data_IF_427707293750
#
_entry.id   IF_427707293750
#
_cell.length_a   1.000
_cell.length_b   1.000
_cell.length_c   1.000
_cell.angle_alpha   90.00
_cell.angle_beta   90.00
_cell.angle_gamma   90.00
#
_symmetry.space_group_name_H-M   'P 1'
#
loop_
_entity.id
_entity.type
_entity.pdbx_description
1 polymer ?
#
# COMPACT_ATOMS: atom_id res chain seq x y z
N UNK A 1 -25.54 8.10 -13.75
CA UNK A 1 -25.30 7.11 -12.64
C UNK A 1 -23.94 7.28 -12.02
N UNK A 2 -23.93 7.59 -10.44
CA UNK A 2 -22.80 7.39 -9.77
C UNK A 2 -22.21 6.32 -9.37
N UNK A 3 -21.25 5.65 -10.02
CA UNK A 3 -20.73 3.76 -10.47
C UNK A 3 -20.21 4.35 -8.47
N UNK A 4 -21.16 4.01 -7.44
CA UNK A 4 -20.57 3.20 -6.26
C UNK A 4 -19.49 1.94 -6.36
N UNK A 5 -18.28 2.24 -6.46
CA UNK A 5 -17.06 1.58 -6.85
C UNK A 5 -17.43 1.13 -5.23
N UNK A 6 -17.68 0.37 -4.93
CA UNK A 6 -17.48 -0.62 -3.32
C UNK A 6 -15.90 -0.78 -3.74
N UNK A 7 -14.71 0.07 -3.23
CA UNK A 7 -14.01 -0.41 -3.05
C UNK A 7 -13.81 -1.80 -1.96
N UNK A 8 -12.47 -3.22 -2.49
CA UNK A 8 -12.26 -3.66 -1.46
C UNK A 8 -11.69 -3.28 -0.41
N UNK A 9 -12.21 -2.98 1.49
CA UNK A 9 -11.75 -3.05 2.49
C UNK A 9 -10.46 -3.43 2.43
N UNK A 10 -10.13 -4.58 1.77
CA UNK A 10 -8.39 -5.04 2.41
C UNK A 10 -7.92 -3.91 1.11
N UNK A 11 -8.05 -3.34 -0.53
CA UNK A 11 -7.34 -2.66 -0.97
C UNK A 11 -7.49 -1.56 0.07
N UNK A 12 -8.40 -0.87 -0.05
CA UNK A 12 -8.44 0.75 1.19
C UNK A 12 -7.52 0.19 2.77
N UNK A 13 -7.09 -1.00 3.02
CA UNK A 13 -6.36 -1.05 4.19
C UNK A 13 -4.87 -1.31 4.12
N UNK A 14 -4.72 -2.02 2.91
CA UNK A 14 -3.25 -2.03 2.32
C UNK A 14 -3.11 -0.53 1.58
N UNK A 15 -3.90 0.52 1.33
CA UNK A 15 -3.50 1.64 1.32
C UNK A 15 -3.27 2.45 2.55
N UNK A 16 -3.97 2.48 3.84
CA UNK A 16 -3.79 3.00 4.50
C UNK A 16 -2.48 2.76 5.60
N UNK A 17 -1.77 1.12 5.16
CA UNK A 17 -0.40 0.93 6.02
C UNK A 17 0.22 1.46 4.37
N UNK A 18 0.88 1.67 3.36
CA UNK A 18 1.43 2.22 2.97
C UNK A 18 1.41 3.72 2.74
N UNK A 19 0.53 4.28 3.40
CA UNK A 19 0.41 5.95 3.75
C UNK A 19 1.03 6.06 5.08
N UNK A 20 0.98 5.12 6.05
CA UNK A 20 1.52 4.68 7.40
C UNK A 20 2.97 4.93 7.37
N UNK A 21 3.68 3.89 6.44
CA UNK A 21 4.89 4.02 5.76
C UNK A 21 5.91 5.02 5.30
N UNK A 22 5.39 5.62 4.54
CA UNK A 22 5.33 6.87 3.72
C UNK A 22 5.52 7.99 4.67
N UNK A 23 4.72 8.16 5.95
CA UNK A 23 4.57 9.47 6.84
C UNK A 23 6.43 9.23 7.72
N UNK A 24 6.08 7.63 8.25
CA UNK A 24 7.58 7.26 8.88
C UNK A 24 8.82 7.47 7.69
N UNK A 25 9.28 7.17 6.88
CA UNK A 25 10.14 7.97 5.62
C UNK A 25 10.30 9.25 6.06
N UNK A 26 9.28 9.98 6.25
CA UNK A 26 9.27 11.24 5.52
C UNK A 26 10.01 11.80 7.49
N UNK A 27 9.10 11.24 8.43
CA UNK A 27 9.79 11.27 9.74
C UNK A 27 11.26 11.63 9.94
N UNK A 28 11.76 9.83 9.61
CA UNK A 28 12.89 9.88 9.58
C UNK A 28 13.82 10.59 8.81
N UNK A 29 13.26 11.43 7.58
CA UNK A 29 14.32 12.15 6.44
C UNK A 29 14.56 14.10 6.94
N UNK A 30 13.52 13.72 8.09
CA UNK A 30 13.06 15.15 8.57
C UNK A 30 13.86 15.45 10.01
N UNK A 31 14.24 14.43 10.85
CA UNK A 31 14.14 14.58 11.96
C UNK A 31 16.07 13.72 11.95
N UNK A 32 16.60 13.38 11.00
CA UNK A 32 18.06 13.64 10.94
C UNK A 32 19.29 13.00 11.56
N UNK A 33 18.25 11.79 12.42
CA UNK A 33 19.42 11.29 13.74
C UNK A 33 19.34 9.61 12.94
N UNK A 34 20.78 9.78 11.88
CA UNK A 34 21.34 8.57 11.25
C UNK A 34 19.98 7.78 10.39
N UNK A 35 20.69 7.76 8.70
CA UNK A 35 19.81 7.10 8.12
C UNK A 35 20.05 4.82 8.60
N UNK A 36 19.05 4.76 9.32
CA UNK A 36 18.83 3.56 9.49
C UNK A 36 18.73 2.31 8.53
N UNK A 37 19.49 1.99 7.63
CA UNK A 37 19.32 1.83 6.31
C UNK A 37 18.70 0.29 7.02
N UNK A 38 18.40 -0.41 7.81
CA UNK A 38 18.18 -1.67 8.14
C UNK A 38 16.19 -1.02 7.86
N UNK A 39 16.03 -0.01 9.08
CA UNK A 39 14.66 0.66 9.49
C UNK A 39 14.06 0.88 7.42
N UNK A 40 14.90 1.70 6.61
CA UNK A 40 14.44 2.16 5.13
C UNK A 40 14.46 0.77 4.61
N UNK A 41 15.24 -0.25 4.39
CA UNK A 41 14.75 -1.36 3.63
C UNK A 41 14.24 -2.46 4.10
N UNK A 42 13.77 -2.57 5.82
CA UNK A 42 12.35 -3.26 6.14
C UNK A 42 11.28 -2.19 5.99
N UNK A 43 11.04 -0.95 5.47
CA UNK A 43 9.94 -0.22 4.77
C UNK A 43 9.81 -0.01 3.54
N UNK A 44 10.78 -0.03 3.22
CA UNK A 44 11.08 -0.82 1.47
C UNK A 44 10.67 -1.96 0.90
N UNK A 45 10.42 -3.01 1.75
CA UNK A 45 10.22 -4.23 1.78
C UNK A 45 8.35 -4.33 2.08
N UNK A 46 8.33 -3.89 2.70
CA UNK A 46 6.49 -3.77 3.49
C UNK A 46 6.03 -2.97 2.33
N UNK A 47 6.46 -1.88 1.80
CA UNK A 47 5.85 -1.48 0.59
C UNK A 47 5.33 -2.38 -0.68
N UNK A 48 6.56 -2.73 -0.44
CA UNK A 48 6.73 -4.01 -2.32
C UNK A 48 5.60 -5.13 -1.92
N UNK A 49 5.72 -5.26 -0.64
CA UNK A 49 4.97 -6.62 -0.76
C UNK A 49 3.24 -6.25 -0.58
N UNK A 50 2.76 -4.67 -0.01
CA UNK A 50 1.35 -4.18 -0.21
C UNK A 50 1.21 -3.64 -1.31
N UNK A 51 2.20 -2.82 -2.10
CA UNK A 51 1.72 -2.53 -3.92
C UNK A 51 1.19 -3.89 -3.83
N UNK A 52 2.21 -5.05 -4.65
CA UNK A 52 1.81 -6.46 -5.08
C UNK A 52 0.46 -7.27 -4.29
N UNK A 53 0.06 -6.74 -3.14
CA UNK A 53 -1.60 -7.59 -2.53
C UNK A 53 -2.15 -6.72 -3.36
N UNK A 54 -1.97 -5.31 -3.42
CA UNK A 54 -3.36 -4.36 -4.12
C UNK A 54 -3.12 -4.51 -5.41
N UNK A 55 -2.31 -4.75 -5.94
CA UNK A 55 -2.32 -5.09 -7.37
C UNK A 55 -3.15 -6.52 -8.22
N UNK A 56 -2.86 -7.44 -6.98
CA UNK A 56 -3.56 -8.96 -7.17
C UNK A 56 -4.93 -8.79 -6.50
N UNK A 57 -5.25 -7.55 -6.13
CA UNK A 57 -7.00 -7.82 -5.48
C UNK A 57 -7.62 -6.83 -6.81
N UNK A 58 -6.68 -5.93 -7.05
CA UNK A 58 -7.14 -5.58 -8.47
C UNK A 58 -7.55 -6.22 -9.72
N UNK A 59 -6.34 -6.80 -10.13
CA UNK A 59 -6.34 -7.81 -11.47
C UNK A 59 -7.86 -8.73 -10.59
N UNK A 60 -7.73 -9.51 -9.18
CA UNK A 60 -8.81 -10.36 -9.35
C UNK A 60 -10.13 -9.93 -9.43
N UNK A 61 -10.31 -8.38 -8.72
CA UNK A 61 -11.74 -7.70 -9.37
C UNK A 61 -12.08 -8.22 -10.59
N UNK A 62 -11.15 -7.55 -10.85
CA UNK A 62 -11.62 -7.05 -12.70
C UNK A 62 -11.84 -8.33 -13.42
N UNK A 63 -11.20 -9.96 -13.01
CA UNK A 63 -11.33 -11.03 -13.21
C UNK A 63 -12.91 -11.71 -12.77
N UNK A 64 -12.87 -11.14 -11.80
CA UNK A 64 -14.68 -11.74 -11.34
C UNK A 64 -15.76 -10.69 -12.19
N UNK A 65 -15.42 -9.57 -12.52
CA UNK A 65 -16.28 -9.21 -12.97
C UNK A 65 -16.62 -9.75 -14.77
N UNK A 66 -15.51 -10.01 -15.06
CA UNK A 66 -15.65 -10.94 -16.61
C UNK A 66 -16.24 -12.36 -16.46
N UNK A 67 -16.35 -12.79 -15.19
CA UNK A 67 -17.44 -14.07 -15.52
C UNK A 67 -18.53 -13.97 -15.24
N UNK A 68 -19.48 -12.72 -14.68
CA UNK A 68 -20.42 -12.26 -13.69
C UNK A 68 -21.33 -11.81 -15.31
#
# INVERSE_FOLDING_TARGET
>A
MRTNISINEDVKNAFYEIYGDLDMLIFMAKNGNVFNQFEVTRIEKKLKQNLKAVEYLMISQDLTKERG
#
